data_IF_395280051870
#
_entry.id   IF_395280051870
#
_cell.length_a   1.000
_cell.length_b   1.000
_cell.length_c   1.000
_cell.angle_alpha   90.00
_cell.angle_beta   90.00
_cell.angle_gamma   90.00
#
_symmetry.space_group_name_H-M   'P 1'
#
loop_
_entity.id
_entity.type
_entity.pdbx_description
1 polymer ?
#
# COMPACT_ATOMS: atom_id res chain seq x y z
N UNK A 1 19.45 9.04 -29.21
CA UNK A 1 17.97 9.29 -29.57
C UNK A 1 17.67 8.24 -29.03
N UNK A 2 16.35 8.18 -27.85
CA UNK A 2 16.08 7.05 -27.69
C UNK A 2 14.57 6.68 -27.97
N UNK A 3 14.39 5.72 -28.43
CA UNK A 3 12.86 5.04 -28.92
C UNK A 3 12.49 4.40 -28.21
N UNK A 4 11.47 4.26 -27.51
CA UNK A 4 10.68 3.47 -26.65
C UNK A 4 11.10 3.40 -25.25
N UNK A 5 11.67 4.55 -25.05
CA UNK A 5 12.96 4.34 -23.35
C UNK A 5 14.51 2.99 -24.07
N UNK A 6 14.51 3.05 -24.85
CA UNK A 6 15.47 1.91 -25.37
C UNK A 6 16.87 3.18 -26.01
N UNK A 7 18.12 3.23 -25.62
CA UNK A 7 19.20 3.78 -26.59
C UNK A 7 19.54 3.23 -27.56
N UNK A 8 19.14 4.04 -29.19
CA UNK A 8 19.10 3.28 -30.24
C UNK A 8 20.72 3.22 -30.77
N UNK A 9 21.82 4.56 -30.02
CA UNK A 9 23.31 4.56 -30.37
C UNK A 9 23.35 4.09 -29.66
N UNK A 10 23.55 3.34 -28.34
CA UNK A 10 24.15 2.53 -26.81
C UNK A 10 23.31 1.35 -26.35
N UNK A 11 22.54 0.43 -26.95
CA UNK A 11 21.52 0.02 -26.08
C UNK A 11 22.32 -0.72 -24.83
N UNK A 12 23.30 -1.15 -25.28
CA UNK A 12 23.95 -2.32 -24.40
C UNK A 12 23.10 -3.63 -24.32
N UNK A 13 23.51 -4.13 -23.21
CA UNK A 13 22.72 -5.62 -22.86
C UNK A 13 21.26 -5.65 -23.02
N UNK A 14 21.37 -4.75 -21.83
CA UNK A 14 19.65 -4.59 -21.00
C UNK A 14 18.91 -3.76 -22.51
N UNK A 15 19.67 -2.97 -23.29
CA UNK A 15 18.10 -2.14 -24.14
C UNK A 15 18.33 -3.44 -25.63
N UNK A 16 19.50 -4.49 -25.58
CA UNK A 16 19.09 -5.44 -26.30
C UNK A 16 18.25 -6.33 -25.86
N UNK A 17 18.05 -6.56 -24.99
CA UNK A 17 17.57 -7.89 -24.59
C UNK A 17 15.75 -7.46 -24.35
N UNK A 18 15.79 -5.63 -24.31
CA UNK A 18 14.74 -5.09 -24.45
C UNK A 18 14.00 -5.35 -25.58
N UNK A 19 14.56 -4.84 -26.41
CA UNK A 19 14.41 -4.73 -27.95
C UNK A 19 14.05 -6.20 -28.78
N UNK A 20 14.77 -7.32 -27.96
CA UNK A 20 14.25 -8.65 -28.74
C UNK A 20 13.20 -9.44 -28.05
N UNK A 21 12.75 -9.25 -26.60
CA UNK A 21 11.59 -9.51 -26.18
C UNK A 21 10.66 -8.68 -27.01
N UNK A 22 10.75 -7.29 -26.86
CA UNK A 22 9.62 -6.68 -27.92
C UNK A 22 8.88 -7.70 -29.46
N UNK A 23 10.41 -7.49 -30.37
CA UNK A 23 10.04 -8.13 -31.44
C UNK A 23 9.76 -9.65 -30.94
N UNK A 24 9.79 -10.11 -30.25
CA UNK A 24 9.37 -11.40 -29.54
C UNK A 24 7.61 -11.36 -29.39
N UNK A 25 7.20 -10.31 -29.17
CA UNK A 25 5.93 -9.90 -28.06
C UNK A 25 6.05 -10.69 -26.56
N UNK A 26 6.88 -10.91 -25.74
CA UNK A 26 7.18 -11.39 -24.63
C UNK A 26 7.21 -10.42 -23.65
N UNK A 27 7.62 -9.23 -23.97
CA UNK A 27 8.12 -8.64 -22.49
C UNK A 27 6.99 -7.60 -22.51
N UNK A 28 6.35 -8.09 -21.37
CA UNK A 28 5.66 -6.83 -20.53
C UNK A 28 6.86 -5.79 -19.95
N UNK A 29 6.03 -4.39 -20.32
CA UNK A 29 6.52 -3.14 -20.53
C UNK A 29 6.60 -3.11 -18.61
N UNK A 30 7.69 -3.47 -18.16
CA UNK A 30 7.56 -2.69 -16.52
C UNK A 30 8.62 -1.35 -16.41
N UNK A 31 8.20 -0.53 -15.70
CA UNK A 31 8.72 0.69 -15.28
C UNK A 31 9.29 0.73 -13.94
N UNK A 32 10.87 1.12 -14.28
CA UNK A 32 11.79 1.04 -13.25
C UNK A 32 11.53 1.87 -11.93
N UNK A 33 11.15 3.28 -12.38
CA UNK A 33 10.73 4.53 -11.40
C UNK A 33 9.28 3.69 -10.89
N UNK A 34 8.18 3.02 -11.03
CA UNK A 34 7.31 2.69 -10.35
C UNK A 34 7.89 1.52 -9.41
N UNK A 35 8.69 0.53 -9.61
CA UNK A 35 9.06 -0.37 -8.99
C UNK A 35 10.24 0.06 -8.01
N UNK A 36 10.75 1.21 -8.24
CA UNK A 36 11.71 2.10 -7.19
C UNK A 36 11.23 2.59 -6.14
N UNK A 37 10.04 3.39 -6.59
CA UNK A 37 9.63 4.04 -5.24
C UNK A 37 8.71 3.20 -4.31
N UNK A 38 7.76 2.09 -4.88
CA UNK A 38 7.33 1.07 -4.23
C UNK A 38 7.99 0.07 -3.60
N UNK A 39 9.45 0.04 -3.77
CA UNK A 39 10.16 -0.65 -3.32
C UNK A 39 11.14 0.03 -2.26
N UNK A 40 11.58 1.54 -2.35
CA UNK A 40 11.34 2.21 -1.52
C UNK A 40 10.43 2.06 -0.01
N UNK A 41 9.13 2.47 -0.40
CA UNK A 41 8.05 2.14 0.39
C UNK A 41 8.16 1.36 1.09
N UNK A 42 7.94 -0.06 0.69
CA UNK A 42 8.38 -1.32 1.82
C UNK A 42 9.13 -1.35 2.35
N UNK A 43 10.71 -0.99 1.64
CA UNK A 43 11.82 -0.93 2.66
C UNK A 43 11.65 -0.29 3.98
N UNK A 44 11.27 1.47 4.07
CA UNK A 44 10.77 1.88 4.82
C UNK A 44 9.52 1.36 5.96
N UNK A 45 8.87 0.84 5.29
CA UNK A 45 7.42 -0.10 6.45
C UNK A 45 7.88 -0.91 7.25
N UNK A 46 9.46 -1.66 6.41
CA UNK A 46 9.92 -3.02 6.78
C UNK A 46 11.05 -2.62 8.77
N UNK A 47 11.25 -1.38 7.86
CA UNK A 47 12.34 -0.68 9.04
C UNK A 47 11.42 0.14 10.03
N UNK A 48 10.31 0.69 10.22
CA UNK A 48 9.37 1.15 10.81
C UNK A 48 8.39 -0.26 11.58
N UNK A 49 8.49 -1.24 10.87
CA UNK A 49 8.22 -2.78 11.66
C UNK A 49 9.37 -2.77 12.37
N UNK A 50 10.66 -2.98 11.92
CA UNK A 50 11.63 -3.84 12.55
C UNK A 50 12.06 -2.42 14.04
N UNK A 51 11.56 -1.54 14.04
CA UNK A 51 11.84 -0.48 15.01
C UNK A 51 10.86 -1.00 15.61
N UNK A 52 9.53 -1.13 15.47
CA UNK A 52 8.55 -1.30 16.65
C UNK A 52 9.06 -2.64 17.28
N UNK A 53 9.80 -4.13 16.70
CA UNK A 53 9.54 -4.62 17.29
C UNK A 53 10.78 -4.54 18.29
N UNK A 54 11.95 -3.72 17.76
CA UNK A 54 13.29 -3.70 18.88
C UNK A 54 12.59 -3.37 19.98
N UNK A 55 11.55 -2.28 20.11
CA UNK A 55 10.81 -1.20 21.09
C UNK A 55 9.87 -1.95 22.25
N UNK A 56 8.80 -2.74 21.65
CA UNK A 56 7.87 -3.54 22.37
C UNK A 56 8.09 -4.97 22.02
N UNK A 57 8.27 -5.37 20.97
CA UNK A 57 8.30 -7.14 21.60
C UNK A 57 9.73 -7.92 21.61
N UNK A 58 10.74 -7.11 21.40
CA UNK A 58 11.99 -7.75 21.87
C UNK A 58 12.34 -7.40 23.03
N UNK A 59 11.83 -7.01 24.16
CA UNK A 59 11.78 -6.69 25.72
C UNK A 59 11.13 -7.98 26.05
N UNK A 60 9.73 -8.42 25.71
CA UNK A 60 8.71 -9.41 26.01
C UNK A 60 9.61 -10.85 25.74
N UNK A 61 10.08 -10.28 24.46
CA UNK A 61 11.00 -12.30 23.71
C UNK A 61 12.52 -11.92 24.91
N UNK A 62 12.88 -11.19 25.16
CA UNK A 62 14.43 -11.29 25.99
C UNK A 62 13.59 -11.82 27.82
N UNK A 63 12.43 -11.30 28.37
CA UNK A 63 11.92 -11.69 29.36
C UNK A 63 11.33 -12.93 29.57
N UNK A 64 10.94 -13.49 28.38
CA UNK A 64 10.22 -14.78 28.50
C UNK A 64 12.11 -16.32 28.03
N UNK A 65 13.00 -15.29 27.58
CA UNK A 65 13.82 -16.25 27.29
C UNK A 65 14.94 -16.16 28.33
N UNK A 66 15.06 -15.43 29.04
CA UNK A 66 16.20 -14.83 30.02
C UNK A 66 17.61 -14.35 29.07
N UNK A 67 17.11 -13.34 28.21
CA UNK A 67 18.40 -12.90 27.44
C UNK A 67 18.43 -11.11 27.27
N UNK A 68 19.18 -10.80 27.03
CA UNK A 68 19.31 -9.25 26.82
C UNK A 68 19.84 -8.71 25.37
N UNK A 69 19.73 -9.73 24.05
CA UNK A 69 19.46 -9.31 22.90
C UNK A 69 18.74 -7.67 22.29
N UNK A 70 19.92 -7.33 22.24
CA UNK A 70 18.97 -5.98 21.52
C UNK A 70 19.06 -5.19 22.45
N UNK A 71 18.90 -5.17 23.60
CA UNK A 71 18.17 -4.37 24.58
C UNK A 71 19.05 -2.92 24.91
N UNK A 72 20.32 -2.52 24.25
CA UNK A 72 20.83 -1.33 24.36
C UNK A 72 20.11 -0.51 23.13
N UNK A 73 19.41 -1.36 21.60
CA UNK A 73 18.84 -0.48 20.88
C UNK A 73 16.99 -0.39 21.54
N UNK A 74 16.72 -0.71 22.69
CA UNK A 74 15.08 -0.13 22.64
C UNK A 74 15.02 0.96 22.94
N UNK A 75 15.76 2.03 23.41
CA UNK A 75 15.96 3.51 23.25
C UNK A 75 16.06 3.98 22.35
N UNK A 76 16.50 3.50 21.35
CA UNK A 76 17.13 3.75 19.79
C UNK A 76 15.80 3.78 19.21
N UNK A 77 15.50 2.65 19.35
CA UNK A 77 14.22 2.00 18.63
C UNK A 77 12.75 3.36 18.91
N UNK A 78 12.44 3.29 20.21
CA UNK A 78 11.57 4.39 20.88
C UNK A 78 11.40 5.82 20.45
N UNK A 79 12.76 6.17 20.71
CA UNK A 79 13.41 8.05 19.87
C UNK A 79 13.35 7.77 18.37
N UNK A 80 12.95 6.71 17.69
CA UNK A 80 12.87 6.78 16.16
C UNK A 80 11.42 6.72 16.41
N UNK A 81 10.72 5.85 16.86
CA UNK A 81 8.96 5.53 17.26
C UNK A 81 8.36 7.05 17.34
N UNK A 82 8.63 7.74 18.30
CA UNK A 82 8.50 9.11 18.73
C UNK A 82 8.63 10.24 18.07
N UNK A 83 9.74 10.10 17.04
CA UNK A 83 10.23 11.09 16.01
C UNK A 83 9.10 11.60 15.22
N UNK A 84 8.65 13.10 15.32
CA UNK A 84 8.06 14.06 14.35
C UNK A 84 8.08 13.33 12.61
N UNK A 85 9.08 13.49 12.58
CA UNK A 85 10.01 13.50 10.99
C UNK A 85 9.59 11.38 10.17
N UNK A 86 9.83 10.73 11.49
CA UNK A 86 8.69 9.47 11.31
C UNK A 86 7.71 9.39 10.93
N UNK A 87 6.43 10.27 11.65
CA UNK A 87 4.95 10.41 12.12
C UNK A 87 4.54 10.83 10.09
N UNK A 88 5.39 12.19 9.79
CA UNK A 88 5.17 12.79 8.44
C UNK A 88 5.66 11.88 7.23
N UNK A 89 6.68 10.80 7.50
CA UNK A 89 7.30 9.96 6.62
C UNK A 89 6.50 8.78 6.07
N UNK A 90 5.63 8.32 7.27
CA UNK A 90 5.07 7.43 7.51
C UNK A 90 3.47 7.42 6.41
N UNK A 91 3.14 9.03 6.38
CA UNK A 91 1.99 9.34 6.23
C UNK A 91 2.36 9.59 4.18
N UNK A 92 3.35 9.81 4.22
CA UNK A 92 4.05 9.69 2.82
C UNK A 92 3.95 8.91 1.99
N UNK A 93 4.94 7.99 2.47
CA UNK A 93 5.07 6.55 2.24
C UNK A 93 3.60 5.69 2.03
N UNK A 94 2.85 6.07 3.08
CA UNK A 94 1.53 4.80 2.91
C UNK A 94 0.93 5.68 1.36
N UNK A 95 0.39 7.21 1.70
CA UNK A 95 -0.14 7.68 0.38
C UNK A 95 0.72 7.08 -0.83
N UNK A 96 1.75 7.63 -0.96
CA UNK A 96 2.90 6.89 -2.09
C UNK A 96 2.30 5.65 -2.84
N UNK A 97 2.50 4.71 -1.55
CA UNK A 97 2.11 3.14 -2.06
C UNK A 97 1.10 3.06 -2.61
N UNK A 98 -0.21 3.59 -2.00
CA UNK A 98 -1.60 3.46 -2.04
C UNK A 98 -1.91 4.67 -3.66
N UNK A 99 -1.18 5.31 -3.88
CA UNK A 99 -1.40 6.06 -5.15
C UNK A 99 -0.53 5.21 -6.32
N UNK A 100 0.35 4.23 -6.23
CA UNK A 100 1.25 3.45 -6.70
C UNK A 100 -0.08 2.27 -7.38
N UNK A 101 -0.36 2.00 -6.41
CA UNK A 101 -1.27 0.55 -6.41
C UNK A 101 -2.20 0.81 -7.25
N UNK A 102 -3.29 2.18 -7.55
CA UNK A 102 -4.01 2.70 -8.31
C UNK A 102 -3.42 2.93 -9.81
N UNK A 103 -2.19 3.59 -9.86
CA UNK A 103 -1.31 3.59 -10.60
C UNK A 103 -1.19 2.47 -11.63
N UNK A 104 -0.81 1.27 -11.01
CA UNK A 104 -0.97 -0.22 -11.28
C UNK A 104 -2.36 -0.96 -11.78
N UNK A 105 -3.25 -0.07 -11.46
CA UNK A 105 -4.53 -0.54 -12.12
C UNK A 105 -4.85 -0.53 -13.26
N UNK A 106 -4.31 0.76 -13.89
CA UNK A 106 -4.40 0.97 -15.25
C UNK A 106 -3.72 0.65 -15.81
N UNK A 107 -2.21 0.16 -15.40
CA UNK A 107 -1.19 -1.01 -16.59
C UNK A 107 -1.75 -2.16 -16.11
N UNK A 108 -2.60 -2.87 -15.49
CA UNK A 108 -3.47 -4.18 -15.38
C UNK A 108 -4.59 -4.68 -16.90
N UNK A 109 -4.14 -6.10 -17.34
CA UNK A 109 -5.05 -5.91 -18.58
C UNK A 109 -6.61 -6.48 -17.38
N UNK A 110 -6.58 -6.75 -15.91
CA UNK A 110 -8.17 -7.31 -15.85
C UNK A 110 -7.94 -6.78 -13.99
N UNK A 111 -8.46 -5.89 -13.30
CA UNK A 111 -8.36 -5.50 -11.91
C UNK A 111 -8.90 -6.48 -11.01
N UNK A 112 -10.01 -7.25 -11.47
CA UNK A 112 -10.74 -8.31 -10.93
C UNK A 112 -10.30 -9.27 -10.14
N UNK A 113 -9.53 -10.16 -11.65
CA UNK A 113 -8.60 -10.69 -10.84
C UNK A 113 -7.14 -10.36 -10.65
N UNK A 114 -6.36 -9.18 -9.96
CA UNK A 114 -6.03 -8.68 -8.88
C UNK A 114 -6.44 -8.40 -7.61
N UNK A 115 -8.05 -8.42 -7.51
CA UNK A 115 -8.51 -8.36 -6.27
C UNK A 115 -8.66 -9.50 -5.64
N UNK A 116 -8.97 -10.73 -6.53
CA UNK A 116 -9.10 -12.32 -6.13
C UNK A 116 -7.56 -12.81 -4.91
N UNK A 117 -6.84 -12.87 -5.49
CA UNK A 117 -5.24 -12.91 -4.04
C UNK A 117 -5.48 -12.41 -3.41
N UNK A 118 -6.02 -11.08 -3.59
CA UNK A 118 -5.90 -9.94 -2.25
C UNK A 118 -6.99 -9.96 -1.36
N UNK A 119 -7.95 -10.33 -1.56
CA UNK A 119 -9.31 -10.69 -0.89
C UNK A 119 -8.93 -12.35 -0.41
N UNK A 120 -8.36 -13.11 -0.89
CA UNK A 120 -8.15 -14.09 -0.15
C UNK A 120 -7.02 -14.38 0.92
N UNK A 121 -6.41 -13.16 0.72
CA UNK A 121 -4.91 -13.43 1.39
C UNK A 121 -5.84 -12.24 2.80
N UNK A 122 -6.44 -11.30 2.68
CA UNK A 122 -6.93 -10.43 3.39
C UNK A 122 -7.89 -11.71 4.70
N UNK A 123 -8.59 -12.16 4.17
CA UNK A 123 -9.73 -13.06 4.56
C UNK A 123 -8.62 -14.19 4.98
N UNK A 124 -7.67 -14.28 4.79
CA UNK A 124 -6.89 -15.59 5.40
C UNK A 124 -5.84 -14.79 6.63
N UNK A 125 -5.59 -13.50 7.02
CA UNK A 125 -5.20 -12.64 8.00
C UNK A 125 -6.12 -12.70 8.33
N UNK A 126 -7.25 -12.23 8.67
CA UNK A 126 -8.46 -12.23 9.65
C UNK A 126 -8.62 -13.54 10.07
N UNK A 127 -8.89 -14.76 9.47
CA UNK A 127 -8.97 -16.29 9.86
C UNK A 127 -7.78 -16.87 10.87
N UNK A 128 -6.73 -16.29 10.36
CA UNK A 128 -5.47 -16.55 11.29
C UNK A 128 -5.17 -16.09 12.64
N UNK A 129 -5.63 -14.53 12.42
CA UNK A 129 -5.75 -13.52 13.87
C UNK A 129 -6.65 -13.74 14.33
N UNK A 130 -7.62 -14.30 14.30
CA UNK A 130 -8.77 -14.40 14.96
C UNK A 130 -8.56 -15.83 15.58
N UNK A 131 -7.72 -16.95 15.32
CA UNK A 131 -7.18 -18.15 15.64
C UNK A 131 -6.65 -17.76 17.14
N UNK A 132 -5.31 -16.59 16.76
CA UNK A 132 -4.34 -16.23 17.21
C UNK A 132 -4.89 -15.57 18.75
N UNK A 133 -6.01 -14.93 18.46
CA UNK A 133 -6.55 -13.86 19.53
C UNK A 133 -7.30 -14.74 20.39
N UNK A 134 -7.29 -16.19 20.21
CA UNK A 134 -7.90 -17.11 21.77
C UNK A 134 -6.79 -17.22 22.15
N UNK A 135 -5.24 -16.98 21.80
CA UNK A 135 -4.73 -17.31 23.12
C UNK A 135 -3.52 -15.74 23.13
N UNK A 136 -3.60 -15.03 22.42
CA UNK A 136 -3.18 -13.52 22.71
C UNK A 136 -4.27 -12.59 22.54
N UNK A 137 -5.00 -12.20 23.39
CA UNK A 137 -5.61 -11.33 23.59
C UNK A 137 -4.90 -9.75 22.90
N UNK A 138 -5.95 -8.76 21.63
CA UNK A 138 -6.11 -8.21 21.45
C UNK A 138 -5.30 -8.16 19.51
N UNK A 139 -4.79 -9.34 19.23
CA UNK A 139 -4.38 -9.96 17.86
C UNK A 139 -4.79 -9.94 16.54
N UNK A 140 -6.28 -9.93 17.16
CA UNK A 140 -7.17 -10.07 15.81
C UNK A 140 -7.73 -8.58 14.76
N UNK A 141 -7.24 -9.17 13.28
CA UNK A 141 -7.13 -8.59 12.58
C UNK A 141 -8.75 -8.18 11.53
N UNK A 142 -9.56 -7.39 11.98
CA UNK A 142 -10.95 -7.36 11.97
C UNK A 142 -11.11 -6.71 10.30
N UNK A 143 -10.51 -5.37 10.23
CA UNK A 143 -10.34 -4.73 9.30
C UNK A 143 -9.23 -3.90 8.91
N UNK A 144 -8.49 -3.83 7.90
CA UNK A 144 -6.90 -3.62 8.08
C UNK A 144 -6.38 -3.12 6.20
N UNK A 145 -5.05 -3.04 6.27
CA UNK A 145 -4.45 -2.39 4.88
C UNK A 145 -4.69 -3.32 4.09
N UNK A 146 -4.73 -4.31 4.24
CA UNK A 146 -5.09 -5.40 3.00
C UNK A 146 -6.22 -5.54 2.88
N UNK A 147 -6.92 -5.16 3.59
CA UNK A 147 -8.54 -5.42 3.25
C UNK A 147 -8.85 -4.37 2.60
N UNK A 148 -8.58 -2.98 2.95
CA UNK A 148 -8.60 -1.49 2.50
C UNK A 148 -8.32 -2.16 0.85
N UNK A 149 -7.07 -2.52 0.49
CA UNK A 149 -6.65 -2.52 -0.53
C UNK A 149 -7.36 -3.54 -1.11
N UNK A 150 -7.59 -4.92 -1.34
CA UNK A 150 -8.47 -5.06 -1.93
C UNK A 150 -9.77 -4.37 -2.03
N UNK A 151 -10.59 -4.04 -1.18
CA UNK A 151 -11.82 -3.12 -1.31
C UNK A 151 -11.64 -2.10 -2.71
N UNK A 152 -10.40 -1.43 -2.25
CA UNK A 152 -9.76 -0.06 -3.35
C UNK A 152 -9.43 -0.57 -5.06
N UNK A 153 -8.86 -2.01 -4.89
CA UNK A 153 -8.85 -2.58 -6.30
C UNK A 153 -10.10 -3.21 -6.83
N UNK A 154 -11.29 -3.85 -6.06
CA UNK A 154 -12.46 -3.91 -6.65
C UNK A 154 -13.35 -2.77 -6.87
N UNK A 155 -13.26 -1.46 -6.26
CA UNK A 155 -13.80 -0.31 -6.61
C UNK A 155 -13.50 -0.12 -8.07
N UNK A 156 -11.98 0.06 -8.00
CA UNK A 156 -11.77 0.62 -9.34
C UNK A 156 -11.81 -0.45 -10.60
N UNK A 157 -12.17 -2.14 -10.21
CA UNK A 157 -12.19 -2.78 -10.82
C UNK A 157 -13.81 -2.66 -11.48
N UNK A 158 -14.52 -2.46 -10.84
CA UNK A 158 -16.14 -2.25 -11.21
C UNK A 158 -16.34 -1.21 -11.91
N UNK A 159 -15.60 0.30 -11.56
CA UNK A 159 -15.97 1.16 -12.18
C UNK A 159 -15.43 1.36 -13.59
N UNK A 160 -13.96 0.45 -13.55
CA UNK A 160 -13.51 0.14 -14.68
C UNK A 160 -14.16 -0.42 -15.79
N UNK A 161 -14.89 -1.26 -15.29
CA UNK A 161 -15.69 -2.74 -15.95
C UNK A 161 -16.55 -1.30 -16.59
N UNK A 162 -17.63 -1.19 -15.45
CA UNK A 162 -18.46 -0.55 -16.21
C UNK A 162 -17.95 0.42 -17.38
N UNK A 163 -17.23 1.27 -17.04
CA UNK A 163 -16.72 2.24 -18.01
C UNK A 163 -16.70 1.49 -19.93
N UNK A 164 -15.93 0.24 -19.65
CA UNK A 164 -15.88 -0.50 -20.52
C UNK A 164 -17.06 -1.14 -21.43
N UNK A 165 -18.11 -1.64 -20.73
CA UNK A 165 -19.94 -2.11 -20.86
C UNK A 165 -20.35 -0.87 -21.63
N UNK A 166 -20.02 0.60 -21.06
CA UNK A 166 -20.60 1.84 -21.64
C UNK A 166 -19.91 1.56 -22.77
N UNK A 167 -18.50 2.13 -23.13
CA UNK A 167 -17.41 1.77 -24.36
C UNK A 167 -17.95 0.83 -25.59
N UNK A 168 -18.53 -0.27 -25.29
CA UNK A 168 -18.94 -1.42 -26.08
C UNK A 168 -20.18 -0.68 -26.96
N UNK A 169 -21.19 -0.16 -25.90
CA UNK A 169 -22.49 0.27 -26.78
C UNK A 169 -22.61 1.40 -27.14
N UNK A 170 -21.57 2.29 -26.87
CA UNK A 170 -21.09 4.03 -27.60
C UNK A 170 -20.69 3.69 -28.96
N UNK A 171 -19.70 2.17 -29.44
CA UNK A 171 -19.43 2.17 -30.96
C UNK A 171 -17.81 2.39 -30.77
N UNK A 172 -17.34 2.29 -32.43
CA UNK A 172 -16.06 2.94 -32.71
C UNK A 172 -16.13 4.28 -33.26
N UNK A 173 -17.08 5.16 -33.29
CA UNK A 173 -17.15 6.25 -33.39
C UNK A 173 -16.59 7.10 -33.09
N UNK A 174 -15.84 8.51 -33.89
CA UNK A 174 -14.36 9.42 -33.24
C UNK A 174 -15.51 10.24 -31.85
N UNK A 175 -16.14 10.20 -31.96
CA UNK A 175 -17.26 10.93 -30.71
C UNK A 175 -16.98 9.80 -29.85
N UNK A 176 -17.77 8.61 -29.99
CA UNK A 176 -17.46 7.59 -28.80
C UNK A 176 -16.03 7.55 -28.67
N UNK A 177 -14.59 7.49 -29.25
CA UNK A 177 -13.78 6.95 -28.75
C UNK A 177 -13.13 8.35 -28.28
N UNK A 178 -13.46 9.56 -28.18
CA UNK A 178 -13.47 10.71 -27.35
C UNK A 178 -14.08 10.10 -26.15
N UNK A 179 -15.31 10.02 -26.18
CA UNK A 179 -16.20 10.18 -24.90
C UNK A 179 -15.49 8.56 -23.77
N UNK A 180 -15.05 7.54 -24.27
CA UNK A 180 -14.68 6.50 -23.49
C UNK A 180 -13.31 6.73 -23.05
N UNK A 181 -12.54 7.74 -23.60
CA UNK A 181 -11.08 8.29 -23.15
C UNK A 181 -11.49 9.03 -21.83
N UNK A 182 -12.08 10.05 -22.30
CA UNK A 182 -13.02 10.83 -20.65
C UNK A 182 -13.52 10.02 -19.62
N UNK A 183 -13.98 9.20 -19.88
CA UNK A 183 -14.50 8.01 -18.89
C UNK A 183 -13.80 7.44 -18.53
N UNK A 184 -12.70 7.06 -18.94
CA UNK A 184 -11.42 6.17 -18.65
C UNK A 184 -10.42 6.83 -17.41
N UNK A 185 -11.50 8.23 -17.22
CA UNK A 185 -10.92 8.66 -15.51
C UNK A 185 -11.70 8.64 -14.29
N UNK A 186 -12.89 8.15 -14.80
CA UNK A 186 -14.35 8.53 -13.72
C UNK A 186 -13.43 7.41 -12.24
N UNK A 187 -12.97 6.53 -12.35
CA UNK A 187 -12.45 5.97 -10.81
C UNK A 187 -11.62 7.04 -9.80
N UNK A 188 -10.70 7.63 -11.31
CA UNK A 188 -9.83 9.22 -10.42
C UNK A 188 -10.63 10.24 -9.69
N UNK A 189 -12.05 10.59 -11.03
CA UNK A 189 -13.33 11.11 -10.43
C UNK A 189 -13.78 10.87 -9.29
N UNK A 190 -14.28 9.97 -9.03
CA UNK A 190 -15.55 9.19 -7.77
C UNK A 190 -14.14 9.13 -6.55
N UNK A 191 -12.56 8.77 -6.65
CA UNK A 191 -11.85 9.18 -5.55
C UNK A 191 -11.37 10.57 -5.59
N UNK A 192 -11.55 11.22 -6.31
CA UNK A 192 -11.63 13.13 -5.72
C UNK A 192 -13.24 13.54 -5.41
N UNK A 193 -13.85 13.23 -5.52
CA UNK A 193 -15.58 12.90 -4.74
C UNK A 193 -15.54 12.57 -3.31
N UNK A 194 -14.74 10.90 -3.84
CA UNK A 194 -14.35 10.47 -1.96
C UNK A 194 -14.36 11.60 -1.06
N UNK A 195 -12.86 12.03 -1.93
CA UNK A 195 -11.94 12.80 -0.56
C UNK A 195 -12.61 14.49 -0.16
N UNK A 196 -13.39 14.75 -1.27
CA UNK A 196 -14.24 15.75 -1.35
C UNK A 196 -15.11 15.81 0.30
N UNK A 197 -16.24 14.92 -0.60
CA UNK A 197 -16.65 14.61 0.69
C UNK A 197 -16.64 13.70 1.94
N UNK A 198 -15.49 13.95 2.26
CA UNK A 198 -14.71 13.07 3.69
C UNK A 198 -14.04 14.73 4.39
N UNK A 199 -13.63 15.22 3.75
CA UNK A 199 -13.25 16.54 4.22
C UNK A 199 -14.24 17.35 4.34
N UNK A 200 -14.95 17.50 3.22
CA UNK A 200 -16.48 18.76 3.79
C UNK A 200 -17.37 18.43 4.70
N UNK A 201 -17.36 16.98 4.77
CA UNK A 201 -18.07 16.21 6.03
C UNK A 201 -17.81 16.09 7.23
N UNK A 202 -16.74 15.37 7.39
CA UNK A 202 -16.54 14.28 8.54
C UNK A 202 -15.15 14.51 8.81
N UNK A 203 -13.83 15.00 7.98
CA UNK A 203 -12.67 15.22 8.92
C UNK A 203 -12.06 16.61 8.16
N UNK A 204 -11.22 16.71 9.39
CA UNK A 204 -9.87 17.72 9.10
C UNK A 204 -8.45 17.53 8.86
N UNK A 205 -7.82 17.92 8.44
CA UNK A 205 -6.42 18.05 8.08
C UNK A 205 -5.59 18.85 9.48
N UNK A 206 -5.36 18.50 10.50
CA UNK A 206 -4.40 19.31 11.15
C UNK A 206 -2.90 19.14 10.78
N UNK A 207 -1.89 20.35 11.65
CA UNK A 207 -0.70 20.28 11.89
C UNK A 207 -0.49 20.39 12.92
N UNK A 208 -0.20 19.46 14.59
CA UNK A 208 -0.01 19.69 15.50
C UNK A 208 0.84 18.46 15.81
N UNK A 209 1.89 19.52 16.76
CA UNK A 209 3.29 19.13 17.64
C UNK A 209 4.32 18.24 16.73
N UNK A 210 4.12 19.30 14.57
CA UNK A 210 5.22 18.76 13.78
C UNK A 210 4.75 17.85 13.12
N UNK A 211 3.42 17.41 13.53
CA UNK A 211 2.52 16.01 13.10
C UNK A 211 1.36 16.47 11.80
N UNK A 212 1.45 16.11 10.79
CA UNK A 212 0.09 16.35 9.89
C UNK A 212 -0.74 15.09 11.00
N UNK A 213 -2.07 15.66 11.38
CA UNK A 213 -2.76 14.48 11.76
C UNK A 213 -4.74 14.90 11.15
N UNK A 214 -4.68 13.43 10.41
CA UNK A 214 -6.07 13.49 10.57
C UNK A 214 -7.30 13.62 11.46
N UNK A 215 -7.77 14.44 11.70
CA UNK A 215 -9.00 14.63 12.95
C UNK A 215 -10.48 14.13 11.82
N UNK A 216 -11.18 12.98 12.66
CA UNK A 216 -12.16 12.77 12.31
C UNK A 216 -13.72 13.22 13.44
N UNK A 217 -14.22 13.71 12.85
CA UNK A 217 -15.43 14.42 13.86
C UNK A 217 -16.76 13.36 13.55
N UNK A 218 -16.56 12.15 12.71
CA UNK A 218 -17.67 11.68 12.88
C UNK A 218 -18.56 10.65 13.90
N UNK A 219 -19.25 11.39 14.91
CA UNK A 219 -18.88 10.78 15.99
C UNK A 219 -19.70 8.82 16.44
N UNK A 220 -19.01 8.75 17.02
CA UNK A 220 -19.45 7.31 17.45
C UNK A 220 -21.35 7.02 18.05
N UNK A 221 -21.26 5.86 18.10
CA UNK A 221 -22.78 5.83 18.04
C UNK A 221 -22.97 4.73 19.85
N UNK A 222 -23.29 5.72 20.89
CA UNK A 222 -23.50 4.91 22.04
C UNK A 222 -24.16 3.95 22.18
N UNK A 223 -23.47 2.58 22.81
CA UNK A 223 -24.41 1.70 23.32
C UNK A 223 -25.02 0.66 22.26
N UNK A 224 -24.09 1.08 20.84
CA UNK A 224 -24.24 -0.07 19.54
C UNK A 224 -22.48 0.16 19.00
N UNK A 225 -22.29 -1.10 19.57
CA UNK A 225 -20.57 -1.61 18.95
C UNK A 225 -20.31 -2.36 17.64
N UNK A 226 -21.55 -2.94 17.25
CA UNK A 226 -21.65 -3.45 16.05
C UNK A 226 -21.57 -2.56 14.76
N UNK A 227 -22.80 -1.36 14.93
CA UNK A 227 -22.79 0.23 13.98
C UNK A 227 -21.29 0.62 14.15
N UNK A 228 -20.51 1.02 15.26
CA UNK A 228 -19.48 1.45 15.22
C UNK A 228 -18.33 0.70 14.43
N UNK A 229 -18.20 -0.60 14.40
CA UNK A 229 -17.50 -1.27 14.12
C UNK A 229 -17.73 -1.30 12.91
N UNK A 230 -18.99 -1.65 12.08
CA UNK A 230 -19.45 -1.55 10.60
C UNK A 230 -18.76 -0.23 10.20
N UNK A 231 -19.28 1.14 10.40
CA UNK A 231 -18.36 2.42 10.23
C UNK A 231 -16.91 2.84 10.24
N UNK A 232 -16.44 1.88 10.72
CA UNK A 232 -15.18 1.91 11.11
C UNK A 232 -14.27 1.36 9.70
N UNK A 233 -15.40 0.73 9.19
CA UNK A 233 -14.92 -0.24 7.69
C UNK A 233 -14.61 0.87 7.01
N UNK A 234 -15.18 1.87 6.70
CA UNK A 234 -15.34 3.06 5.78
C UNK A 234 -14.26 4.45 6.40
N UNK A 235 -14.70 4.86 7.94
CA UNK A 235 -14.46 6.54 7.78
C UNK A 235 -13.92 6.10 10.00
N UNK A 236 -12.11 6.92 10.03
CA UNK A 236 -12.29 7.01 11.66
C UNK A 236 -13.42 7.28 12.24
N UNK A 237 -14.19 6.83 13.02
CA UNK A 237 -14.81 7.00 14.15
C UNK A 237 -14.23 8.11 15.17
N UNK A 238 -14.45 8.79 15.78
CA UNK A 238 -14.52 9.95 16.82
C UNK A 238 -14.85 9.50 18.38
N UNK A 239 -13.86 9.17 18.87
CA UNK A 239 -14.15 8.36 20.21
C UNK A 239 -14.06 7.07 20.32
N UNK A 240 -14.26 6.45 19.45
CA UNK A 240 -14.05 4.93 18.84
C UNK A 240 -12.28 4.44 18.43
N UNK A 241 -11.89 5.08 17.78
CA UNK A 241 -10.58 4.80 16.89
C UNK A 241 -9.45 3.92 17.85
N UNK A 242 -9.60 4.68 19.29
CA UNK A 242 -8.33 4.47 19.96
C UNK A 242 -8.93 2.67 20.45
N UNK A 243 -10.44 2.62 21.09
CA UNK A 243 -11.09 1.53 20.87
C UNK A 243 -11.12 0.20 19.66
N UNK A 244 -10.62 0.49 18.54
CA UNK A 244 -10.75 -0.23 17.25
C UNK A 244 -9.59 -0.46 17.22
N UNK A 245 -8.63 0.62 17.52
CA UNK A 245 -6.96 0.40 17.47
C UNK A 245 -6.96 -0.67 17.96
N UNK A 246 -7.47 -0.96 19.42
CA UNK A 246 -6.84 -2.06 20.27
C UNK A 246 -7.47 -3.28 20.15
N UNK A 247 -8.51 -3.37 19.72
CA UNK A 247 -9.14 -4.94 19.00
C UNK A 247 -8.77 -4.67 17.02
N UNK A 248 -8.11 -4.08 16.91
CA UNK A 248 -7.41 -4.11 15.60
C UNK A 248 -6.16 -3.73 15.38
N UNK A 249 -4.92 -4.68 15.52
CA UNK A 249 -3.79 -4.10 15.00
C UNK A 249 -3.36 -3.66 13.87
N UNK A 250 -4.23 -3.58 12.56
CA UNK A 250 -3.04 -2.79 11.36
C UNK A 250 -4.90 -1.97 10.99
N UNK A 251 -5.79 -1.58 11.99
CA UNK A 251 -6.94 -0.82 11.31
C UNK A 251 -6.45 0.28 10.09
N UNK A 252 -7.22 0.13 8.90
CA UNK A 252 -6.88 1.49 7.83
C UNK A 252 -8.71 1.40 7.79
N UNK A 253 -9.07 2.35 7.55
CA UNK A 253 -11.00 2.22 6.99
C UNK A 253 -10.35 2.94 5.45
N UNK A 254 -11.47 2.71 5.04
CA UNK A 254 -12.24 2.86 3.25
C UNK A 254 -11.26 4.27 2.89
N UNK A 255 -11.85 5.51 3.74
CA UNK A 255 -11.49 6.51 3.39
C UNK A 255 -10.31 7.00 4.30
N UNK A 256 -9.55 8.00 4.09
CA UNK A 256 -9.27 8.38 2.67
C UNK A 256 -8.83 6.99 1.57
N UNK A 257 -7.79 6.65 2.42
CA UNK A 257 -7.01 5.26 1.68
C UNK A 257 -7.68 4.78 -0.06
N UNK A 258 -8.52 4.33 -0.11
CA UNK A 258 -9.49 3.50 -1.32
C UNK A 258 -9.52 4.47 -2.18
N UNK A 259 -10.12 5.56 -1.71
CA UNK A 259 -10.17 6.60 -2.70
C UNK A 259 -8.96 7.43 -3.08
N UNK A 260 -7.54 7.28 -2.28
CA UNK A 260 -6.06 7.54 -3.03
C UNK A 260 -5.76 6.81 -3.95
N UNK A 261 -6.10 5.38 -4.02
CA UNK A 261 -6.15 4.25 -4.82
C UNK A 261 -6.72 4.51 -6.16
N UNK A 262 -8.13 5.00 -5.80
CA UNK A 262 -8.85 5.55 -7.09
C UNK A 262 -8.44 6.56 -8.00
N UNK A 263 -7.63 7.65 -7.18
CA UNK A 263 -6.59 8.77 -7.79
C UNK A 263 -5.60 8.45 -8.97
N UNK A 264 -5.45 7.31 -7.89
CA UNK A 264 -3.72 6.75 -9.35
C UNK A 264 -3.91 6.49 -10.09
N UNK A 265 -5.53 5.81 -10.47
CA UNK A 265 -6.29 6.25 -11.80
C UNK A 265 -6.02 7.47 -12.94
N UNK A 266 -5.55 8.79 -12.42
CA UNK A 266 -5.09 10.03 -13.26
C UNK A 266 -4.23 9.81 -13.68
N UNK A 267 -3.06 9.71 -12.39
CA UNK A 267 -1.38 9.56 -13.01
C UNK A 267 -1.53 8.57 -13.73
N UNK A 268 -1.86 7.57 -13.69
CA UNK A 268 -1.65 6.29 -14.52
C UNK A 268 -2.17 6.71 -15.93
N UNK A 269 -3.22 7.27 -16.10
CA UNK A 269 -3.68 7.45 -17.46
C UNK A 269 -2.95 8.81 -18.16
N UNK A 270 -3.03 9.45 -16.92
CA UNK A 270 -2.43 10.59 -17.89
C UNK A 270 -0.74 10.71 -18.54
N UNK A 271 -0.06 9.97 -17.66
CA UNK A 271 1.44 9.79 -17.79
C UNK A 271 1.45 8.12 -18.43
N UNK A 272 1.48 7.02 -18.08
CA UNK A 272 1.51 5.67 -18.51
C UNK A 272 1.11 5.35 -19.61
N UNK A 273 -0.44 5.78 -20.29
CA UNK A 273 -0.76 5.57 -21.51
C UNK A 273 -0.21 6.82 -22.31
N UNK A 274 0.65 7.66 -22.35
CA UNK A 274 1.11 8.81 -22.98
C UNK A 274 2.56 8.60 -23.02
N UNK A 275 3.22 9.17 -24.24
CA UNK A 275 4.71 9.39 -24.44
C UNK A 275 5.35 9.18 -23.47
N UNK A 276 5.21 10.05 -22.16
CA UNK A 276 5.92 10.46 -21.28
C UNK A 276 6.18 9.31 -20.31
N UNK A 277 5.50 8.47 -20.29
CA UNK A 277 5.85 6.76 -19.72
C UNK A 277 7.59 6.42 -20.03
N UNK A 278 8.39 7.49 -21.08
CA UNK A 278 9.28 6.97 -21.06
C UNK A 278 10.43 8.14 -20.38
N UNK A 279 10.12 8.64 -19.75
CA UNK A 279 10.60 10.26 -19.55
C UNK A 279 11.91 9.62 -18.99
N UNK A 280 11.69 8.59 -17.73
CA UNK A 280 12.46 8.40 -16.52
C UNK A 280 13.13 7.60 -17.06
N UNK A 281 13.29 7.14 -18.84
CA UNK A 281 14.02 5.87 -19.12
C UNK A 281 15.65 5.81 -19.08
N UNK A 282 16.04 6.75 -19.54
CA UNK A 282 17.48 7.50 -19.41
C UNK A 282 18.17 7.45 -18.34
N UNK A 283 17.54 7.42 -16.78
CA UNK A 283 17.79 7.37 -15.61
C UNK A 283 17.81 5.68 -15.31
N UNK A 284 17.26 4.91 -15.40
CA UNK A 284 17.30 3.47 -15.33
C UNK A 284 18.63 3.14 -15.30
N UNK A 285 18.98 1.71 -14.32
CA UNK A 285 20.89 1.53 -14.61
C UNK A 285 20.85 0.59 -13.06
N UNK A 286 22.22 0.43 -12.82
CA UNK A 286 22.57 -0.62 -12.02
C UNK A 286 22.30 -0.17 -10.67
N UNK A 287 22.55 1.10 -10.36
CA UNK A 287 22.14 1.61 -9.24
C UNK A 287 20.95 1.46 -8.38
N UNK A 288 19.96 1.40 -9.46
CA UNK A 288 17.89 1.17 -8.69
C UNK A 288 17.90 -0.24 -8.56
N UNK A 289 19.28 -0.94 -8.92
CA UNK A 289 18.10 -2.51 -8.83
C UNK A 289 17.56 -2.90 -7.63
N UNK A 290 18.44 -3.18 -6.41
CA UNK A 290 18.11 -3.41 -5.07
C UNK A 290 16.49 -2.87 -4.91
N UNK A 291 16.49 -1.55 -4.77
CA UNK A 291 15.16 -1.06 -4.33
C UNK A 291 13.68 -1.44 -5.48
N UNK A 292 14.20 -1.66 -7.02
CA UNK A 292 13.47 -2.00 -8.37
C UNK A 292 13.59 -3.80 -7.60
N UNK A 293 14.37 -4.45 -7.39
CA UNK A 293 14.06 -5.95 -6.80
C UNK A 293 13.12 -6.12 -5.34
N UNK A 294 12.86 -5.18 -4.62
CA UNK A 294 11.97 -5.14 -3.58
C UNK A 294 10.93 -4.65 -4.31
N UNK A 295 10.67 -3.43 -4.50
CA UNK A 295 9.15 -3.50 -5.32
C UNK A 295 8.67 -4.15 -6.25
N UNK A 296 9.19 -5.35 -7.24
CA UNK A 296 8.98 -5.93 -7.88
C UNK A 296 8.63 -7.49 -6.89
N UNK A 297 9.15 -7.71 -5.99
CA UNK A 297 8.36 -8.50 -4.65
C UNK A 297 7.86 -8.17 -3.49
N UNK A 298 6.84 -6.19 -3.84
CA UNK A 298 6.30 -6.22 -2.91
C UNK A 298 5.18 -6.77 -2.06
N UNK A 299 4.13 -7.21 -3.05
CA UNK A 299 3.23 -7.84 -2.38
C UNK A 299 3.86 -9.54 -1.73
N UNK A 300 4.33 -9.73 -2.06
CA UNK A 300 5.22 -11.12 -0.73
C UNK A 300 5.83 -10.95 0.21
N UNK A 301 6.58 -9.49 -0.18
CA UNK A 301 7.49 -9.04 0.94
C UNK A 301 6.30 -8.12 2.47
N UNK A 302 5.43 -7.31 1.53
CA UNK A 302 4.02 -6.95 2.69
C UNK A 302 3.92 -7.61 3.69
N UNK A 303 3.16 -8.96 2.88
CA UNK A 303 2.48 -9.69 3.46
C UNK A 303 3.62 -11.12 4.68
N UNK A 304 5.02 -10.85 4.37
CA UNK A 304 5.60 -11.83 4.68
C UNK A 304 6.37 -11.06 6.15
N UNK A 305 6.60 -9.67 5.91
CA UNK A 305 7.56 -9.43 6.85
C UNK A 305 6.85 -9.17 8.21
N UNK A 306 5.43 -8.96 8.64
CA UNK A 306 5.37 -9.04 10.09
C UNK A 306 5.12 -10.25 10.17
N UNK A 307 5.56 -11.33 9.88
CA UNK A 307 5.24 -12.58 10.90
C UNK A 307 6.74 -12.90 10.51
N UNK A 308 7.85 -12.76 9.72
CA UNK A 308 9.23 -12.98 9.11
C UNK A 308 10.31 -11.96 10.33
N UNK A 309 9.92 -11.15 10.30
CA UNK A 309 10.19 -9.61 11.25
C UNK A 309 10.68 -10.41 12.81
N UNK A 310 9.17 -11.02 13.55
CA UNK A 310 9.54 -11.38 14.58
C UNK A 310 9.73 -12.91 15.13
N UNK A 311 9.95 -13.41 14.10
CA UNK A 311 9.66 -14.93 14.34
C UNK A 311 11.34 -14.55 13.77
N UNK A 312 12.24 -14.23 13.31
CA UNK A 312 14.03 -13.92 13.11
C UNK A 312 14.41 -13.08 14.63
N UNK A 313 13.89 -12.31 14.96
CA UNK A 313 14.52 -11.79 15.94
C UNK A 313 14.03 -12.76 17.63
N UNK A 314 12.71 -13.87 17.52
CA UNK A 314 12.58 -14.49 18.56
C UNK A 314 14.06 -15.80 18.15
N UNK A 315 14.11 -16.32 16.66
CA UNK A 315 15.17 -16.88 16.79
C UNK A 315 16.91 -16.98 16.92
N UNK A 316 16.63 -15.70 16.79
CA UNK A 316 18.32 -14.87 17.17
C UNK A 316 17.77 -14.98 18.84
N UNK A 317 17.60 -14.46 19.39
CA UNK A 317 16.60 -14.38 20.86
C UNK A 317 17.45 -15.91 21.58
N UNK A 318 16.55 -17.23 20.78
CA UNK A 318 16.60 -18.51 21.67
C UNK A 318 18.44 -18.53 21.37
N UNK A 319 18.80 -18.42 20.37
CA UNK A 319 20.05 -18.76 19.57
C UNK A 319 21.11 -17.98 20.89
N UNK A 320 20.74 -16.90 21.50
CA UNK A 320 21.68 -16.42 22.34
C UNK A 320 21.35 -17.17 23.57
N UNK A 321 20.24 -17.15 23.83
CA UNK A 321 20.19 -18.55 24.74
C UNK A 321 20.84 -19.50 25.66
N UNK A 322 21.25 -20.12 24.06
CA UNK A 322 22.04 -21.36 24.23
C UNK A 322 23.82 -20.70 24.64
N UNK A 323 23.96 -19.84 24.59
CA UNK A 323 25.41 -18.89 24.44
C UNK A 323 25.55 -18.28 26.12
N UNK A 324 24.55 -17.98 27.15
CA UNK A 324 24.38 -17.22 28.20
C UNK A 324 24.10 -18.62 29.23
#
# INVERSE_FOLDING_TARGET
MYIYGVSQKRPGVSGYKKMVRRYARRGHDRFWELDFVRGLCVLLMMLDHFMYCLWDIMPDLNEMLGTSLFSGWQEVARRYWNWDVRWNVRIAVILAFFLISGISCTLTRGNFRRFIPLALVALGISAVTNVVDTFIPGTHIRFGVIHMIACGVLAYALIDNAVSAVADFLGDGLRARRAVRILRYLPAAVGAALIIFLFAAWADLGFVDGKITLTSFYPMVHGDNDLNNFHSVFIYVRDYEEIYESISADYFPLLPYAAVILLGGAIGRAIYHTPAKYTFAPLDGAWNRGFCFLGRHSGFIFVAHMIVIPVLLGVFALVTKLFI
#
